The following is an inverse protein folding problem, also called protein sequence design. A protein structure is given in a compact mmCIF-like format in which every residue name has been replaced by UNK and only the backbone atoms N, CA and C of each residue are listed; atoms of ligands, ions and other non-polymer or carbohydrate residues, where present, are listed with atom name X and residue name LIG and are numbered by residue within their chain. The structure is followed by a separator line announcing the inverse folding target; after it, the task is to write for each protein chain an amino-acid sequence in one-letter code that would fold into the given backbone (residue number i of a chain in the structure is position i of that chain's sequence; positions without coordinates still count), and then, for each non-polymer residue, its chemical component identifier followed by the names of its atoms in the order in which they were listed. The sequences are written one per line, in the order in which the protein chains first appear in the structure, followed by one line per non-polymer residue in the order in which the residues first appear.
data_IF_014443633508
#
_entry.id   IF_014443633508
#
_cell.length_a   1.000
_cell.length_b   1.000
_cell.length_c   1.000
_cell.angle_alpha   90.00
_cell.angle_beta   90.00
_cell.angle_gamma   90.00
#
_symmetry.space_group_name_H-M   'P 1'
#
loop_
_entity.id
_entity.type
_entity.pdbx_description
1 polymer ?
#
# COMPACT_ATOMS: atom_id res chain seq x y z
N UNK A 1 -5.89 -11.79 -15.98
CA UNK A 1 -5.63 -10.25 -16.52
C UNK A 1 -6.46 -9.54 -15.37
N UNK A 2 -7.10 -9.46 -14.35
CA UNK A 2 -7.27 -8.34 -13.32
C UNK A 2 -6.39 -9.03 -12.33
N UNK A 3 -5.23 -9.81 -12.21
CA UNK A 3 -4.50 -10.01 -11.19
C UNK A 3 -3.05 -9.40 -12.11
N UNK A 4 -3.31 -9.32 -13.51
CA UNK A 4 -2.34 -8.57 -14.04
C UNK A 4 -2.40 -7.35 -13.73
N UNK A 5 -3.39 -6.98 -13.77
CA UNK A 5 -3.42 -5.22 -13.59
C UNK A 5 -3.14 -4.82 -12.41
N UNK A 6 -3.62 -5.58 -11.58
CA UNK A 6 -3.58 -5.35 -10.06
C UNK A 6 -2.28 -5.13 -9.08
N UNK A 7 -1.25 -6.53 -9.89
CA UNK A 7 0.07 -5.89 -9.98
C UNK A 7 0.62 -5.29 -10.48
N UNK A 8 0.54 -4.40 -11.70
CA UNK A 8 1.04 -4.13 -12.62
C UNK A 8 0.80 -2.23 -11.72
N UNK A 9 -0.27 -2.30 -11.54
CA UNK A 9 -0.74 -0.92 -10.37
C UNK A 9 -0.04 -0.85 -9.12
N UNK A 10 0.21 -1.85 -8.03
CA UNK A 10 0.89 -2.00 -7.48
C UNK A 10 1.97 -2.02 -7.56
N UNK A 11 2.99 -2.44 -8.04
CA UNK A 11 4.51 -2.44 -8.56
C UNK A 11 4.69 -0.34 -9.20
N UNK A 12 3.83 -0.22 -9.78
CA UNK A 12 4.04 1.51 -10.14
C UNK A 12 3.59 2.26 -8.91
N UNK A 13 3.15 1.56 -8.04
CA UNK A 13 2.52 2.77 -7.13
C UNK A 13 4.31 2.57 -6.02
N UNK A 14 4.56 0.94 -5.95
CA UNK A 14 5.34 1.05 -4.73
C UNK A 14 6.90 1.59 -5.20
N UNK A 15 7.18 1.70 -6.68
CA UNK A 15 8.27 2.09 -6.82
C UNK A 15 7.84 3.46 -6.89
N UNK A 16 7.27 4.04 -7.52
CA UNK A 16 7.01 5.21 -7.07
C UNK A 16 6.45 6.17 -5.18
N UNK A 17 6.20 5.22 -4.76
CA UNK A 17 6.42 5.63 -3.53
C UNK A 17 8.10 5.12 -2.75
N UNK A 18 8.55 4.46 -3.26
CA UNK A 18 10.24 4.35 -3.02
C UNK A 18 10.79 5.56 -3.20
N UNK A 19 10.59 5.75 -4.48
CA UNK A 19 11.68 6.91 -5.20
C UNK A 19 11.00 7.92 -3.93
N UNK A 20 9.59 8.33 -3.66
CA UNK A 20 9.85 9.76 -2.69
C UNK A 20 10.44 9.38 -1.73
N UNK A 21 10.38 8.15 -1.04
CA UNK A 21 11.17 7.80 0.23
C UNK A 21 12.21 8.10 0.27
N UNK A 22 13.37 8.10 -0.86
CA UNK A 22 14.45 7.92 -1.34
C UNK A 22 14.96 9.77 -1.66
N UNK A 23 14.33 10.31 -2.14
CA UNK A 23 14.04 11.91 -2.65
C UNK A 23 13.66 12.98 -1.78
N UNK A 24 12.91 12.33 -1.48
CA UNK A 24 12.31 13.10 0.15
C UNK A 24 11.63 12.64 1.23
N UNK A 25 12.17 12.06 1.73
CA UNK A 25 12.23 11.35 3.43
C UNK A 25 11.44 12.44 4.10
N UNK A 26 11.68 13.73 4.58
CA UNK A 26 10.61 14.30 5.08
C UNK A 26 9.06 15.30 4.66
N UNK A 27 8.82 14.61 3.22
CA UNK A 27 7.67 15.47 2.84
C UNK A 27 7.06 14.21 3.17
N UNK A 28 7.68 12.73 2.87
CA UNK A 28 6.61 11.57 3.69
C UNK A 28 6.10 11.25 4.78
N UNK A 29 7.27 12.01 5.42
CA UNK A 29 6.73 11.52 7.12
C UNK A 29 5.95 12.65 7.57
N UNK A 30 5.76 13.93 6.67
CA UNK A 30 4.47 14.82 6.61
C UNK A 30 3.70 14.39 6.53
N UNK A 31 3.35 13.95 5.35
CA UNK A 31 2.26 13.24 4.79
C UNK A 31 1.84 12.23 5.87
N UNK A 32 2.20 11.28 6.36
CA UNK A 32 2.28 10.56 7.24
C UNK A 32 1.64 11.35 8.41
N UNK A 33 1.90 12.08 8.85
CA UNK A 33 1.57 13.00 10.66
C UNK A 33 0.41 13.79 9.56
N UNK A 34 0.03 14.87 8.63
CA UNK A 34 -0.99 15.23 8.09
C UNK A 34 -2.37 14.38 8.07
N UNK A 35 -1.86 13.01 7.80
CA UNK A 35 -3.09 11.87 7.69
C UNK A 35 -3.25 11.69 8.60
N UNK A 36 -2.61 11.36 9.62
CA UNK A 36 -2.81 10.90 11.15
C UNK A 36 -3.80 11.97 11.53
N UNK A 37 -3.61 13.47 11.58
CA UNK A 37 -4.00 14.24 11.92
C UNK A 37 -5.51 14.69 11.44
N UNK A 38 -5.80 14.21 10.70
CA UNK A 38 -6.94 14.78 9.52
C UNK A 38 -7.66 13.43 9.83
N UNK A 39 -9.03 13.40 10.70
CA UNK A 39 -10.08 12.17 11.12
C UNK A 39 -10.56 12.02 9.82
N UNK A 40 -10.73 13.27 8.88
CA UNK A 40 -11.90 13.41 7.84
C UNK A 40 -10.98 12.41 6.52
N UNK A 41 -9.82 13.06 6.38
CA UNK A 41 -8.87 12.23 5.50
C UNK A 41 -8.60 10.43 5.78
N UNK A 42 -8.60 10.20 7.13
CA UNK A 42 -8.35 8.80 7.04
C UNK A 42 -9.53 8.14 6.58
N UNK A 43 -10.46 8.50 7.33
CA UNK A 43 -12.06 8.21 6.87
C UNK A 43 -12.72 8.14 5.07
N UNK A 44 -12.48 9.10 4.93
CA UNK A 44 -11.85 9.40 3.20
C UNK A 44 -11.38 7.51 2.38
N UNK A 45 -10.20 8.05 2.77
CA UNK A 45 -9.45 7.35 2.47
C UNK A 45 -9.65 5.75 2.82
N UNK A 46 -10.13 5.20 3.54
CA UNK A 46 -10.48 4.27 4.11
C UNK A 46 -11.93 3.64 3.81
N UNK A 47 -12.51 4.48 3.61
CA UNK A 47 -13.94 4.21 2.66
C UNK A 47 -13.97 3.96 1.22
N UNK A 48 -12.88 4.15 0.86
CA UNK A 48 -12.19 4.44 -1.03
C UNK A 48 -11.70 2.88 -0.97
N UNK A 49 -11.11 2.44 0.03
CA UNK A 49 -10.36 1.35 -0.30
C UNK A 49 -11.00 0.66 0.66
N UNK A 50 -12.27 0.70 1.11
CA UNK A 50 -12.87 -0.58 1.09
C UNK A 50 -13.78 -0.65 0.42
N UNK A 51 -14.13 0.60 -0.74
CA UNK A 51 -14.98 -0.06 -1.97
C UNK A 51 -14.28 -0.63 -3.09
N UNK A 52 -12.91 0.37 -3.44
CA UNK A 52 -11.95 -0.20 -4.09
C UNK A 52 -11.53 -1.66 -4.10
N UNK A 53 -10.99 -1.97 -3.08
CA UNK A 53 -10.30 -3.32 -2.23
C UNK A 53 -11.63 -4.62 -2.17
N UNK A 54 -12.72 -4.36 -1.84
CA UNK A 54 -13.95 -5.15 -2.00
C UNK A 54 -14.44 -5.50 -2.99
N UNK A 55 -14.15 -4.36 -3.90
CA UNK A 55 -15.19 -4.59 -5.60
C UNK A 55 -14.11 -4.94 -6.15
N UNK A 56 -12.61 -5.05 -6.00
CA UNK A 56 -11.78 -5.80 -6.88
C UNK A 56 -11.48 -7.28 -6.30
N UNK A 57 -11.44 -7.82 -4.78
CA UNK A 57 -11.83 -8.89 -4.47
C UNK A 57 -12.60 -9.80 -4.71
N UNK A 58 -13.74 -9.28 -4.87
CA UNK A 58 -15.24 -10.14 -5.31
C UNK A 58 -15.28 -10.19 -6.99
N UNK A 59 -13.84 -9.95 -7.38
CA UNK A 59 -13.50 -10.47 -9.19
C UNK A 59 -12.39 -11.30 -8.99
N UNK A 60 -11.40 -11.18 -8.11
CA UNK A 60 -9.76 -11.21 -7.89
C UNK A 60 -9.63 -11.58 -6.51
N UNK A 61 -10.37 -12.90 -6.51
CA UNK A 61 -10.29 -14.22 -5.03
C UNK A 61 -9.15 -15.54 -5.30
N UNK A 62 -8.53 -15.87 -6.10
CA UNK A 62 -7.87 -16.69 -6.56
C UNK A 62 -6.47 -17.07 -5.92
N UNK A 63 -5.98 -18.12 -5.70
CA UNK A 63 -5.02 -18.71 -6.01
C UNK A 63 -4.52 -19.90 -6.38
N UNK A 64 -4.79 -19.82 -8.04
CA UNK A 64 -4.45 -20.42 -8.99
C UNK A 64 -2.94 -20.50 -8.92
N UNK A 65 -1.69 -19.86 -8.30
CA UNK A 65 -0.75 -19.68 -8.97
C UNK A 65 0.14 -18.10 -8.34
N UNK A 66 1.27 -17.86 -8.52
CA UNK A 66 1.85 -17.02 -7.65
C UNK A 66 1.01 -15.16 -7.81
N UNK A 67 1.14 -15.36 -9.33
CA UNK A 67 0.35 -14.06 -9.37
C UNK A 67 -0.70 -13.41 -9.29
N UNK A 68 -1.75 -14.82 -9.59
CA UNK A 68 -3.19 -14.78 -8.43
C UNK A 68 -3.27 -14.73 -7.49
N UNK A 69 -2.43 -15.59 -6.45
CA UNK A 69 -2.30 -15.35 -5.23
C UNK A 69 -1.62 -14.13 -4.45
N UNK A 70 -0.90 -13.66 -4.98
CA UNK A 70 -0.03 -11.97 -4.68
C UNK A 70 -1.26 -11.00 -4.98
N UNK A 71 -1.74 -11.25 -5.92
CA UNK A 71 -3.05 -10.02 -6.42
C UNK A 71 -3.96 -10.01 -5.37
N UNK A 72 -4.57 -11.16 -4.76
CA UNK A 72 -5.25 -11.73 -4.04
C UNK A 72 -4.87 -11.25 -2.18
N UNK A 73 -3.46 -11.10 -1.94
CA UNK A 73 -3.62 -10.92 -1.11
C UNK A 73 -3.08 -9.66 -1.15
N UNK A 74 -2.89 -8.91 -1.93
CA UNK A 74 -2.85 -7.64 -1.78
C UNK A 74 -4.29 -7.08 -1.80
N UNK A 75 -4.94 -7.27 -2.42
CA UNK A 75 -6.52 -6.60 -2.72
C UNK A 75 -7.03 -6.47 -1.07
N UNK A 76 -6.90 -8.08 -0.75
CA UNK A 76 -7.26 -8.25 0.47
C UNK A 76 -6.74 -6.77 1.99
N UNK A 77 -5.53 -7.19 1.40
CA UNK A 77 -4.82 -6.19 2.06
C UNK A 77 -5.27 -4.84 2.35
N UNK A 78 -5.25 -4.14 1.18
CA UNK A 78 -5.64 -3.11 0.81
C UNK A 78 -7.52 -2.85 1.86
N UNK A 79 -8.45 -3.80 1.54
CA UNK A 79 -9.82 -4.01 2.03
C UNK A 79 -9.67 -4.05 3.77
N UNK A 80 -8.49 -4.83 4.11
CA UNK A 80 -8.14 -4.54 5.95
C UNK A 80 -7.87 -3.74 6.39
N UNK A 81 -6.64 -2.67 5.49
CA UNK A 81 -6.32 -1.32 6.27
C UNK A 81 -7.45 -0.55 6.07
N UNK A 82 -8.21 -0.23 4.94
CA UNK A 82 -9.35 0.66 4.83
C UNK A 82 -10.63 0.19 5.93
N UNK A 83 -10.67 -1.00 6.35
CA UNK A 83 -11.80 -1.16 7.13
C UNK A 83 -10.62 -0.86 8.65
N UNK A 84 -9.58 -0.74 8.75
CA UNK A 84 -8.64 -0.36 9.63
C UNK A 84 -8.83 1.06 10.12
N UNK A 85 -8.69 1.98 9.03
CA UNK A 85 -9.25 3.49 9.10
C UNK A 85 -10.35 3.85 9.25
N UNK A 86 -11.28 3.02 9.05
CA UNK A 86 -12.55 3.98 8.99
C UNK A 86 -12.89 3.64 10.80
N UNK A 87 -12.53 1.99 11.11
CA UNK A 87 -13.00 1.59 12.29
C UNK A 87 -12.19 1.71 13.41
N UNK A 88 -10.51 1.36 13.26
CA UNK A 88 -9.98 1.88 14.82
C UNK A 88 -8.69 2.06 14.01
N UNK A 89 -8.17 3.25 13.51
CA UNK A 89 -7.06 3.39 12.82
C UNK A 89 -5.71 3.52 13.80
N UNK A 90 -5.89 3.46 15.12
CA UNK A 90 -4.60 3.27 15.85
C UNK A 90 -3.51 2.68 15.57
N UNK A 91 -3.76 1.01 15.39
CA UNK A 91 -3.02 0.06 14.99
C UNK A 91 -2.12 0.33 13.53
N UNK A 92 -2.33 1.21 13.00
CA UNK A 92 -2.04 1.86 11.83
C UNK A 92 -1.11 2.61 12.05
N UNK A 93 -1.55 3.76 12.41
CA UNK A 93 -0.50 5.27 13.26
C UNK A 93 0.68 4.16 14.43
N UNK A 94 0.39 3.59 14.70
CA UNK A 94 1.59 2.73 15.54
C UNK A 94 2.40 2.33 14.61
N UNK A 95 2.09 1.59 14.21
CA UNK A 95 2.86 0.45 13.10
C UNK A 95 3.65 1.60 12.36
N UNK A 96 3.17 2.60 11.81
CA UNK A 96 3.75 3.94 10.16
C UNK A 96 4.81 4.12 11.49
N UNK A 97 4.85 4.65 12.73
CA UNK A 97 5.71 5.23 13.35
C UNK A 97 6.37 4.56 14.05
N UNK A 98 6.46 2.89 14.28
CA UNK A 98 7.48 2.34 14.28
C UNK A 98 8.66 1.65 12.98
N UNK A 99 7.79 1.58 12.10
CA UNK A 99 8.57 1.35 11.11
C UNK A 99 9.36 2.21 10.61
N UNK A 100 8.99 3.93 10.65
CA UNK A 100 9.72 5.23 10.29
C UNK A 100 10.11 5.74 11.46
N UNK A 101 11.02 5.65 12.20
CA UNK A 101 11.41 6.61 13.46
C UNK A 101 12.59 7.62 12.91
N UNK A 102 13.40 7.38 11.82
CA UNK A 102 14.30 8.32 11.06
C UNK A 102 14.54 8.16 9.41
N UNK A 103 15.29 9.04 9.31
CA UNK A 103 14.93 9.28 7.84
C UNK A 103 16.13 8.21 7.50
N UNK A 104 17.23 7.35 7.72
CA UNK A 104 18.12 6.45 7.11
C UNK A 104 16.91 5.25 7.50
N UNK A 105 16.20 5.12 8.14
CA UNK A 105 15.18 4.01 8.23
C UNK A 105 14.45 4.28 7.01
N UNK A 106 13.50 5.37 6.58
CA UNK A 106 13.02 6.00 5.62
C UNK A 106 13.18 5.58 4.20
N UNK A 107 14.53 5.64 4.33
CA UNK A 107 15.34 5.64 2.31
C UNK A 107 15.65 3.98 3.04
N UNK A 108 15.85 3.49 3.72
CA UNK A 108 15.88 1.75 3.43
C UNK A 108 14.43 1.64 3.24
N UNK A 109 13.22 2.00 3.91
CA UNK A 109 12.17 1.31 3.26
C UNK A 109 12.03 1.53 1.78
N UNK A 110 12.29 2.88 1.60
CA UNK A 110 12.15 3.08 -0.10
C UNK A 110 13.25 2.24 -0.54
N UNK A 111 14.13 2.02 -0.53
CA UNK A 111 14.94 0.69 -1.73
C UNK A 111 14.08 -0.69 -1.19
N UNK A 112 13.32 -0.75 -0.45
CA UNK A 112 12.67 -1.79 -0.31
C UNK A 112 11.93 -1.98 -1.18
N UNK A 113 11.06 -0.69 -0.96
CA UNK A 113 9.82 -0.63 -1.97
C UNK A 113 10.06 -0.52 -3.67
N UNK A 114 10.70 -0.01 -3.98
CA UNK A 114 11.30 0.19 -5.63
C UNK A 114 11.55 -1.41 -5.64
N UNK A 115 12.64 -2.19 -4.81
CA UNK A 115 12.83 -3.19 -5.21
C UNK A 115 11.46 -4.25 -5.44
N UNK A 116 10.74 -4.28 -4.09
CA UNK A 116 9.89 -4.89 -4.50
C UNK A 116 8.80 -4.46 -5.41
N UNK A 117 8.38 -3.46 -6.30
CA UNK A 117 7.55 -2.76 -6.31
C UNK A 117 8.02 -3.48 -8.15
N UNK A 118 9.30 -3.36 -8.44
CA UNK A 118 10.11 -3.93 -9.45
C UNK A 118 9.43 -5.39 -9.41
N UNK A 119 9.66 -6.25 -8.77
CA UNK A 119 9.55 -7.57 -8.80
C UNK A 119 8.24 -7.35 -9.16
N UNK A 120 6.86 -7.50 -8.33
CA UNK A 120 5.49 -6.89 -8.25
C UNK A 120 4.82 -6.83 -9.86
N UNK A 121 5.69 -5.72 -10.26
CA UNK A 121 5.49 -5.11 -11.79
C UNK A 121 5.74 -6.10 -12.70
N UNK A 122 7.41 -6.79 -12.73
CA UNK A 122 7.08 -8.00 -13.48
C UNK A 122 6.64 -9.09 -13.23
N UNK A 123 6.18 -9.36 -12.31
CA UNK A 123 5.10 -10.48 -12.69
C UNK A 123 3.83 -10.31 -12.57
N UNK A 124 3.33 -8.63 -13.09
CA UNK A 124 2.34 -8.23 -13.54
C UNK A 124 2.62 -8.59 -15.01
N UNK A 125 3.77 -8.33 -15.71
CA UNK A 125 3.47 -7.77 -16.93
C UNK A 125 4.30 -9.62 -17.96
N UNK A 126 4.45 -10.40 -17.43
CA UNK A 126 4.38 -11.54 -17.54
C UNK A 126 3.20 -12.38 -18.41
#
# INVERSE_FOLDING_TARGET
MVANTVLLLFGMYWIASGIGLLTGPARIARLIDEFEASPALGFLCGATMIFAGGGTLSVQNSFSGVADGLATLLVAGVLVEGLLLVAWPKPLWALAHWMMPDDDHLKGFGIVAVALGMVVFALGAI
#
